data_IF_567219285615
#
_entry.id   IF_567219285615
#
_cell.length_a   1.000
_cell.length_b   1.000
_cell.length_c   1.000
_cell.angle_alpha   90.00
_cell.angle_beta   90.00
_cell.angle_gamma   90.00
#
_symmetry.space_group_name_H-M   'P 1'
#
loop_
_entity.id
_entity.type
_entity.pdbx_description
1 polymer ?
#
# COMPACT_ATOMS: atom_id res chain seq x y z
N UNK A 1 20.44 19.05 13.91
CA UNK A 1 21.44 17.93 14.69
C UNK A 1 20.01 17.21 15.11
N UNK A 2 19.58 16.04 14.27
CA UNK A 2 18.42 15.12 15.40
C UNK A 2 19.38 14.44 16.07
N UNK A 3 18.94 14.21 17.01
CA UNK A 3 19.33 13.32 17.88
C UNK A 3 18.81 11.32 18.03
N UNK A 4 19.21 10.89 17.76
CA UNK A 4 19.22 9.24 17.60
C UNK A 4 18.43 9.21 18.70
N UNK A 5 17.79 8.85 18.86
CA UNK A 5 16.55 8.20 19.95
C UNK A 5 17.63 6.83 20.06
N UNK A 6 17.88 6.47 21.41
CA UNK A 6 18.47 5.24 21.60
C UNK A 6 17.36 4.31 22.21
N UNK A 7 17.54 2.61 21.66
CA UNK A 7 17.66 2.00 22.19
C UNK A 7 16.44 1.00 21.07
N UNK A 8 16.73 0.51 19.81
CA UNK A 8 15.68 -0.67 19.18
C UNK A 8 15.76 -1.52 20.15
N UNK A 9 15.13 -2.28 20.33
CA UNK A 9 14.88 -3.77 20.75
C UNK A 9 15.67 -4.69 20.13
N UNK A 10 16.67 -5.42 20.43
CA UNK A 10 17.65 -6.31 19.27
C UNK A 10 17.08 -7.09 19.00
N UNK A 11 16.67 -7.78 17.75
CA UNK A 11 16.46 -8.48 16.68
C UNK A 11 16.33 -10.26 17.73
N UNK A 12 16.42 -10.30 18.87
CA UNK A 12 16.61 -11.94 19.42
C UNK A 12 15.51 -12.46 20.33
N UNK A 13 14.55 -12.00 19.81
CA UNK A 13 13.25 -12.90 19.81
C UNK A 13 12.53 -13.52 19.33
N UNK A 14 13.58 -14.84 18.97
CA UNK A 14 13.19 -15.75 18.34
C UNK A 14 11.94 -16.72 18.73
N UNK A 15 11.14 -16.10 20.46
CA UNK A 15 10.88 -16.82 20.70
C UNK A 15 9.53 -17.39 19.67
N UNK A 16 9.41 -18.84 19.77
CA UNK A 16 8.26 -19.40 19.09
C UNK A 16 6.92 -18.60 19.84
N UNK A 17 6.11 -18.60 18.36
CA UNK A 17 4.80 -17.88 18.31
C UNK A 17 3.82 -19.18 19.37
N UNK A 18 3.84 -19.23 20.66
CA UNK A 18 3.92 -20.14 21.31
C UNK A 18 2.48 -19.02 21.94
N UNK A 19 1.30 -19.14 21.89
CA UNK A 19 0.26 -18.87 22.48
C UNK A 19 -1.01 -17.84 21.78
N UNK A 20 -0.63 -17.60 20.32
CA UNK A 20 -2.31 -16.70 19.95
C UNK A 20 -2.52 -17.99 19.12
N UNK A 21 -4.14 -18.24 19.13
CA UNK A 21 -4.23 -18.98 17.77
C UNK A 21 -4.71 -18.32 16.13
N UNK A 22 -4.27 -16.83 16.34
CA UNK A 22 -4.38 -16.31 14.94
C UNK A 22 -3.32 -16.07 14.67
N UNK A 23 -2.60 -16.44 15.10
CA UNK A 23 -0.81 -16.15 14.81
C UNK A 23 -0.93 -17.50 13.53
N UNK A 24 -0.95 -18.27 14.62
CA UNK A 24 -0.68 -19.91 13.98
C UNK A 24 -1.77 -20.14 13.14
N UNK A 25 -2.52 -19.52 12.88
CA UNK A 25 -3.72 -19.42 11.94
C UNK A 25 -3.06 -19.18 10.75
N UNK A 26 -2.26 -17.58 10.72
CA UNK A 26 -2.06 -16.51 9.66
C UNK A 26 -1.21 -17.55 9.32
N UNK A 27 -0.10 -18.01 10.05
CA UNK A 27 1.56 -18.33 9.15
C UNK A 27 1.19 -20.44 8.64
N UNK A 28 -0.21 -20.50 9.60
CA UNK A 28 -0.31 -22.11 8.93
C UNK A 28 0.38 -22.97 7.72
N UNK A 29 0.21 -21.97 6.72
CA UNK A 29 0.43 -22.83 5.36
C UNK A 29 2.08 -22.39 5.33
N UNK A 30 2.93 -20.95 6.35
CA UNK A 30 3.61 -20.41 5.80
C UNK A 30 5.43 -21.56 6.10
N UNK A 31 5.74 -21.73 5.17
CA UNK A 31 7.54 -22.32 5.02
C UNK A 31 8.07 -22.19 6.47
N UNK A 32 8.46 -22.95 7.50
CA UNK A 32 9.33 -22.93 8.43
C UNK A 32 10.99 -23.06 8.06
N UNK A 33 11.23 -21.90 6.33
CA UNK A 33 12.80 -22.12 6.40
C UNK A 33 13.42 -20.71 6.82
N UNK A 34 14.80 -20.60 6.69
CA UNK A 34 14.97 -19.37 7.13
C UNK A 34 15.32 -17.97 6.11
N UNK A 35 15.02 -18.43 4.39
CA UNK A 35 14.60 -17.80 3.72
C UNK A 35 13.63 -16.55 3.90
N UNK A 36 11.85 -17.59 4.42
CA UNK A 36 10.97 -17.12 4.63
C UNK A 36 11.09 -16.00 5.96
N UNK A 37 11.80 -16.81 6.78
CA UNK A 37 11.80 -15.53 7.89
C UNK A 37 12.84 -14.33 7.71
N UNK A 38 13.91 -14.58 6.76
CA UNK A 38 15.00 -13.50 6.38
C UNK A 38 13.84 -12.47 5.37
N UNK A 39 12.87 -13.07 4.58
CA UNK A 39 12.34 -12.21 3.61
C UNK A 39 10.82 -11.34 4.43
N UNK A 40 10.46 -12.25 5.76
CA UNK A 40 9.18 -11.78 6.39
C UNK A 40 9.79 -10.48 7.24
N UNK A 41 11.31 -10.79 7.75
CA UNK A 41 11.84 -9.85 8.62
C UNK A 41 11.74 -8.31 7.76
N UNK A 42 12.52 -8.82 6.36
CA UNK A 42 12.61 -7.42 5.57
C UNK A 42 11.23 -7.04 5.65
N UNK A 43 10.43 -6.94 5.11
CA UNK A 43 8.93 -6.95 4.32
C UNK A 43 8.79 -5.79 6.09
N UNK A 44 8.73 -6.46 7.18
CA UNK A 44 8.05 -6.19 8.54
C UNK A 44 9.30 -5.10 8.86
N UNK A 45 10.61 -5.09 8.56
CA UNK A 45 11.00 -3.56 8.51
C UNK A 45 10.76 -2.68 7.47
N UNK A 46 10.90 -3.12 6.23
CA UNK A 46 10.55 -1.68 5.60
C UNK A 46 9.03 -0.90 5.75
N UNK A 47 8.10 -1.95 5.96
CA UNK A 47 6.69 -1.19 6.83
C UNK A 47 6.95 -0.42 7.91
N UNK A 48 7.47 -1.40 9.00
CA UNK A 48 7.69 0.15 10.77
C UNK A 48 8.94 1.34 10.02
N UNK A 49 9.42 1.29 9.01
CA UNK A 49 10.22 1.97 8.93
C UNK A 49 9.40 3.15 8.66
N UNK A 50 8.59 2.75 7.14
CA UNK A 50 7.69 3.55 6.25
C UNK A 50 6.41 3.87 7.63
N UNK A 51 5.71 3.60 8.77
CA UNK A 51 5.45 4.07 9.88
C UNK A 51 5.78 5.30 10.01
N UNK A 52 7.04 4.69 11.13
CA UNK A 52 7.67 5.49 11.45
C UNK A 52 8.33 6.87 10.89
N UNK A 53 8.85 7.10 9.60
CA UNK A 53 9.69 8.12 8.12
C UNK A 53 8.58 8.83 8.69
N UNK A 54 7.22 8.18 8.27
CA UNK A 54 6.26 9.74 7.79
C UNK A 54 5.05 9.72 9.11
N UNK A 55 5.16 8.86 10.43
CA UNK A 55 4.67 9.45 11.34
C UNK A 55 3.10 8.94 11.33
N UNK A 56 2.95 7.92 10.49
CA UNK A 56 1.47 7.41 10.26
C UNK A 56 0.63 7.18 11.84
N UNK A 57 1.59 6.61 12.97
CA UNK A 57 0.46 6.38 14.38
C UNK A 57 -0.12 7.94 14.94
N UNK A 58 0.70 8.63 14.57
CA UNK A 58 0.22 10.29 14.91
C UNK A 58 -1.20 10.38 14.67
N UNK A 59 -1.93 10.53 15.97
CA UNK A 59 -3.25 10.76 16.47
C UNK A 59 -3.93 10.14 15.63
N UNK A 60 -3.20 8.73 16.01
CA UNK A 60 -4.58 7.13 15.23
C UNK A 60 -4.36 6.16 15.57
N UNK A 61 -5.99 5.85 16.20
CA UNK A 61 -6.75 4.87 16.90
C UNK A 61 -7.12 3.36 16.30
N UNK A 62 -7.65 3.98 15.02
CA UNK A 62 -8.08 2.60 13.96
C UNK A 62 -7.95 3.06 13.10
N UNK A 63 -7.94 2.10 12.50
CA UNK A 63 -7.24 2.05 10.83
C UNK A 63 -8.15 0.96 10.11
N UNK A 64 -9.05 1.18 9.03
CA UNK A 64 -9.81 0.29 7.67
C UNK A 64 -8.80 0.23 6.58
N UNK A 65 -8.15 -1.32 6.77
CA UNK A 65 -7.01 -2.03 5.77
C UNK A 65 -8.08 -2.21 4.91
N UNK A 66 -7.47 -1.75 3.78
CA UNK A 66 -8.47 -1.55 2.59
C UNK A 66 -7.85 -3.03 1.60
N UNK A 67 -8.86 -4.10 1.50
CA UNK A 67 -8.31 -6.04 0.95
C UNK A 67 -9.07 -5.18 -0.57
N UNK A 68 -8.34 -5.61 -1.49
CA UNK A 68 -8.62 -5.96 -3.36
C UNK A 68 -8.85 -7.57 -3.29
N UNK A 69 -8.34 -8.10 -2.48
CA UNK A 69 -8.32 -9.55 -2.92
C UNK A 69 -6.69 -10.31 -3.79
N UNK A 70 -5.93 -9.03 -4.10
CA UNK A 70 -4.72 -9.22 -4.87
C UNK A 70 -3.20 -8.91 -3.56
N UNK A 71 -2.46 -9.95 -3.90
CA UNK A 71 -1.37 -10.35 -3.14
C UNK A 71 -0.35 -9.18 -2.02
N UNK A 72 -0.82 -7.83 -2.79
CA UNK A 72 -0.39 -6.71 -1.95
C UNK A 72 -0.96 -6.37 -1.12
N UNK A 73 -1.99 -6.29 -1.21
CA UNK A 73 -3.64 -6.32 0.03
C UNK A 73 -3.43 -7.06 1.07
N UNK A 74 -3.32 -8.52 1.03
CA UNK A 74 -3.14 -9.92 1.82
C UNK A 74 -1.83 -9.74 2.93
N UNK A 75 -1.15 -9.16 1.78
CA UNK A 75 0.86 -8.66 2.48
C UNK A 75 0.37 -7.81 3.74
N UNK A 76 0.01 -6.72 2.78
CA UNK A 76 -0.28 -5.18 4.02
C UNK A 76 -1.36 -6.11 5.38
N UNK A 77 -1.98 -6.64 4.94
CA UNK A 77 -2.88 -7.48 6.20
C UNK A 77 -1.78 -7.63 7.14
N UNK A 78 -1.57 -8.97 6.66
CA UNK A 78 -0.51 -9.81 7.19
C UNK A 78 0.51 -9.15 8.59
N UNK A 79 1.19 -8.52 7.64
CA UNK A 79 2.52 -7.81 7.94
C UNK A 79 1.77 -6.86 9.15
N UNK A 80 0.79 -6.21 9.05
CA UNK A 80 -0.44 -5.42 10.37
C UNK A 80 -0.45 -6.24 11.65
N UNK A 81 -1.30 -7.43 10.86
CA UNK A 81 -1.83 -8.25 12.26
C UNK A 81 -0.26 -8.61 12.90
N UNK A 82 0.73 -9.15 12.58
CA UNK A 82 2.08 -9.41 13.02
C UNK A 82 2.81 -8.49 13.66
N UNK A 83 2.47 -7.37 13.27
CA UNK A 83 3.33 -6.13 13.94
C UNK A 83 2.41 -5.66 15.26
N UNK A 84 0.86 -5.70 14.95
CA UNK A 84 -0.21 -5.23 16.49
C UNK A 84 -0.09 -6.47 17.15
N UNK A 85 -0.10 -7.72 16.71
CA UNK A 85 0.27 -9.01 17.76
C UNK A 85 1.72 -9.25 18.67
N UNK A 86 2.79 -8.26 17.85
CA UNK A 86 4.26 -8.24 19.23
C UNK A 86 3.61 -6.42 19.64
N UNK A 87 2.82 -6.37 19.64
CA UNK A 87 2.50 -5.03 20.61
C UNK A 87 3.72 -3.47 19.15
N UNK A 88 3.37 -3.88 18.73
CA UNK A 88 4.35 -2.61 18.05
C UNK A 88 3.50 -1.82 16.56
N UNK A 89 2.31 -1.77 16.98
CA UNK A 89 1.36 -1.35 16.44
C UNK A 89 -0.38 -1.02 17.12
N UNK A 90 0.05 0.07 17.84
CA UNK A 90 -1.00 0.17 18.74
C UNK A 90 -2.24 1.01 18.31
N UNK A 91 -3.24 0.38 17.12
CA UNK A 91 -3.96 0.98 16.32
C UNK A 91 -4.91 -0.42 16.61
N UNK A 92 -6.55 -0.01 16.33
CA UNK A 92 -7.53 -1.24 15.86
C UNK A 92 -7.07 -1.33 14.35
N UNK A 93 -7.11 -2.26 14.09
CA UNK A 93 -7.73 -2.57 12.71
C UNK A 93 -9.39 -3.15 12.20
N UNK A 94 -9.61 -3.10 11.19
CA UNK A 94 -10.71 -3.51 10.49
C UNK A 94 -10.12 -3.76 9.01
N UNK A 95 -10.45 -4.52 8.69
CA UNK A 95 -10.47 -5.10 7.22
C UNK A 95 -11.62 -4.77 6.39
N UNK A 96 -11.23 -4.22 5.23
CA UNK A 96 -12.29 -3.62 4.93
C UNK A 96 -12.42 -3.82 2.98
N UNK A 97 -13.29 -4.91 2.33
CA UNK A 97 -13.15 -5.33 1.24
C UNK A 97 -14.61 -4.19 0.33
N UNK A 98 -14.24 -3.62 -0.53
CA UNK A 98 -15.49 -3.11 -1.52
C UNK A 98 -15.51 -3.37 -2.84
N UNK A 99 -16.47 -4.74 -2.45
CA UNK A 99 -17.05 -5.42 -3.79
C UNK A 99 -18.14 -4.24 -4.63
N UNK A 100 -17.23 -3.97 -5.84
CA UNK A 100 -17.69 -2.92 -7.04
C UNK A 100 -19.07 -3.85 -8.09
N UNK A 101 -19.26 -4.43 -7.65
CA UNK A 101 -20.38 -5.56 -8.79
C UNK A 101 -19.43 -6.13 -9.99
N UNK A 102 -18.06 -6.13 -9.89
CA UNK A 102 -17.54 -6.99 -11.31
C UNK A 102 -17.75 -7.85 -11.50
N UNK A 103 -17.83 -8.78 -12.75
CA UNK A 103 -18.34 -9.76 -12.94
C UNK A 103 -17.62 -11.16 -12.52
N UNK A 104 -18.18 -12.27 -12.00
CA UNK A 104 -17.71 -13.33 -11.37
C UNK A 104 -16.57 -13.01 -10.30
N UNK A 105 -17.15 -11.71 -9.66
CA UNK A 105 -15.90 -11.38 -8.40
C UNK A 105 -16.65 -12.78 -7.28
N UNK A 106 -15.51 -13.57 -6.70
CA UNK A 106 -15.47 -14.42 -5.89
C UNK A 106 -15.77 -13.97 -4.45
N UNK A 107 -17.59 -13.85 -3.91
CA UNK A 107 -17.78 -13.29 -3.27
C UNK A 107 -17.44 -13.51 -1.76
N UNK A 108 -17.13 -14.74 -1.51
CA UNK A 108 -17.11 -15.51 -0.22
C UNK A 108 -15.64 -15.86 -0.02
N UNK A 109 -14.65 -15.92 -0.85
CA UNK A 109 -13.28 -15.87 -0.49
C UNK A 109 -12.67 -14.76 0.70
N UNK A 110 -12.99 -13.67 0.57
CA UNK A 110 -12.24 -12.09 1.32
C UNK A 110 -13.20 -12.75 2.54
N UNK A 111 -13.96 -12.88 2.83
CA UNK A 111 -15.17 -12.86 4.18
C UNK A 111 -14.80 -14.60 4.86
N UNK A 112 -14.73 -15.72 4.14
CA UNK A 112 -14.14 -16.82 4.65
C UNK A 112 -13.06 -16.45 5.12
N UNK A 113 -11.55 -16.16 4.78
CA UNK A 113 -9.99 -15.99 5.24
C UNK A 113 -10.02 -14.85 6.39
N UNK A 114 -11.13 -13.88 6.39
CA UNK A 114 -11.05 -12.69 7.60
C UNK A 114 -11.64 -13.40 8.77
N UNK A 115 -12.41 -14.34 8.51
CA UNK A 115 -13.53 -15.23 9.35
C UNK A 115 -12.25 -16.06 10.16
N UNK A 116 -11.51 -16.55 9.36
CA UNK A 116 -10.64 -17.90 9.35
C UNK A 116 -9.48 -17.26 10.49
N UNK A 117 -9.31 -16.48 10.41
CA UNK A 117 -8.16 -15.22 11.64
C UNK A 117 -8.75 -14.83 12.72
N UNK A 118 -10.07 -14.83 12.61
CA UNK A 118 -10.89 -13.96 13.65
C UNK A 118 -10.74 -12.02 13.70
N UNK A 119 -10.22 -11.60 12.31
CA UNK A 119 -10.28 -10.50 11.95
C UNK A 119 -11.86 -9.65 11.75
N UNK A 120 -11.68 -8.49 12.11
CA UNK A 120 -12.81 -7.69 12.62
C UNK A 120 -12.87 -7.57 10.99
N UNK A 121 -14.21 -7.19 10.20
CA UNK A 121 -14.27 -6.97 8.42
C UNK A 121 -15.65 -6.49 8.37
N UNK A 122 -15.47 -5.65 7.38
CA UNK A 122 -17.05 -5.15 6.52
C UNK A 122 -16.57 -5.50 5.42
N UNK A 123 -17.51 -6.08 4.35
CA UNK A 123 -17.97 -6.38 3.25
C UNK A 123 -18.94 -5.30 2.84
N UNK A 124 -18.32 -4.37 1.69
CA UNK A 124 -19.58 -3.48 1.40
C UNK A 124 -19.65 -3.46 0.00
N UNK A 125 -20.97 -3.63 -0.67
CA UNK A 125 -21.00 -4.12 -2.24
C UNK A 125 -21.32 -2.82 -2.55
N UNK A 126 -20.86 -2.00 -3.74
CA UNK A 126 -21.50 -0.95 -4.28
C UNK A 126 -21.14 -1.50 -6.08
N UNK A 127 -22.46 -0.96 -6.67
CA UNK A 127 -22.35 -0.91 -8.22
C UNK A 127 -21.75 -0.31 -8.79
N UNK A 128 -19.90 0.10 -8.52
CA UNK A 128 -19.86 1.06 -8.92
C UNK A 128 -19.02 1.31 -10.94
N UNK A 129 -19.13 -0.64 -10.83
CA UNK A 129 -18.46 -0.84 -12.06
C UNK A 129 -19.74 -0.63 -13.21
N UNK A 130 -21.20 -0.91 -13.34
CA UNK A 130 -22.50 -0.41 -13.75
C UNK A 130 -22.38 1.08 -14.16
N UNK A 131 -21.97 2.18 -12.74
CA UNK A 131 -21.61 3.24 -13.11
C UNK A 131 -20.70 4.06 -14.20
N UNK A 132 -19.59 3.16 -13.86
CA UNK A 132 -18.37 3.62 -14.79
C UNK A 132 -18.32 3.13 -16.20
N UNK A 133 -18.87 1.45 -16.78
CA UNK A 133 -19.39 1.43 -17.51
C UNK A 133 -20.46 2.48 -18.40
N UNK A 134 -21.63 3.13 -17.65
CA UNK A 134 -22.21 3.61 -18.32
C UNK A 134 -21.78 5.31 -18.93
N UNK A 135 -20.93 5.57 -17.91
CA UNK A 135 -20.25 7.55 -17.83
C UNK A 135 -19.29 6.94 -18.95
N UNK A 136 -18.34 6.00 -18.95
CA UNK A 136 -17.58 6.26 -20.10
C UNK A 136 -17.60 5.90 -21.36
N UNK A 137 -16.82 6.77 -22.34
CA UNK A 137 -17.39 6.45 -23.82
C UNK A 137 -16.49 5.12 -23.30
N UNK A 138 -16.92 4.11 -25.06
CA UNK A 138 -16.09 3.46 -25.37
C UNK A 138 -14.48 3.54 -25.67
N UNK A 139 -13.46 2.88 -25.76
CA UNK A 139 -12.14 3.27 -25.64
C UNK A 139 -11.67 4.71 -24.94
N UNK A 140 -12.40 5.10 -23.73
CA UNK A 140 -11.93 5.64 -22.89
C UNK A 140 -11.23 5.21 -21.63
N UNK A 141 -10.81 5.53 -20.99
CA UNK A 141 -9.69 4.76 -19.54
C UNK A 141 -10.81 5.20 -18.23
N UNK A 142 -11.49 3.73 -17.74
CA UNK A 142 -12.33 3.72 -17.13
C UNK A 142 -11.35 3.84 -15.26
N UNK A 143 -10.27 4.17 -15.28
CA UNK A 143 -9.61 3.97 -13.58
C UNK A 143 -9.68 5.58 -13.54
N UNK A 144 -9.78 6.08 -13.97
CA UNK A 144 -9.76 7.60 -12.95
C UNK A 144 -10.95 7.80 -12.26
N UNK A 145 -12.56 7.55 -13.24
CA UNK A 145 -12.92 7.47 -12.48
C UNK A 145 -13.91 6.21 -11.27
N UNK A 146 -13.21 5.02 -11.97
CA UNK A 146 -13.26 4.24 -10.84
C UNK A 146 -12.77 4.45 -9.88
N UNK A 147 -11.35 4.78 -10.05
CA UNK A 147 -10.40 5.08 -8.30
C UNK A 147 -11.12 6.00 -7.92
N UNK A 148 -11.68 7.24 -8.40
CA UNK A 148 -12.28 8.50 -7.57
C UNK A 148 -13.73 7.59 -6.87
N UNK A 149 -14.25 7.16 -7.12
CA UNK A 149 -15.48 6.45 -6.92
C UNK A 149 -15.41 5.44 -5.82
N UNK A 150 -14.28 4.78 -5.62
CA UNK A 150 -13.74 3.91 -4.69
C UNK A 150 -13.50 4.39 -3.64
N UNK A 151 -12.73 5.57 -3.82
CA UNK A 151 -11.52 6.45 -2.90
C UNK A 151 -13.29 7.02 -2.12
N UNK A 152 -13.94 7.18 -2.64
CA UNK A 152 -15.63 8.12 -1.89
C UNK A 152 -16.06 7.15 -0.82
N UNK A 153 -16.07 5.77 -1.56
CA UNK A 153 -17.01 4.84 -0.80
C UNK A 153 -16.01 4.30 0.62
N UNK A 154 -14.72 3.86 0.44
CA UNK A 154 -13.96 3.84 1.58
C UNK A 154 -13.84 5.02 2.43
N UNK A 155 -13.92 6.46 2.50
CA UNK A 155 -13.92 7.34 2.83
C UNK A 155 -15.11 7.36 4.17
N UNK A 156 -16.07 7.31 3.20
CA UNK A 156 -17.59 7.19 3.59
C UNK A 156 -17.27 5.79 5.14
N UNK A 157 -17.26 4.61 4.46
CA UNK A 157 -17.17 3.45 5.34
C UNK A 157 -15.75 3.27 6.87
N UNK A 158 -15.01 4.44 6.57
CA UNK A 158 -13.57 4.94 7.57
C UNK A 158 -14.41 5.59 8.72
N UNK A 159 -15.45 6.87 8.23
CA UNK A 159 -16.53 7.19 9.01
C UNK A 159 -16.99 6.54 10.08
N UNK A 160 -17.98 5.82 8.97
CA UNK A 160 -19.06 5.06 9.64
C UNK A 160 -18.63 3.81 10.85
N UNK A 161 -17.38 2.93 10.48
CA UNK A 161 -16.46 2.47 11.01
C UNK A 161 -16.04 3.50 12.29
N UNK A 162 -15.88 4.48 11.87
CA UNK A 162 -14.94 5.66 13.40
C UNK A 162 -13.44 5.07 13.10
N UNK A 163 -12.97 5.15 11.90
CA UNK A 163 -11.31 4.81 11.39
C UNK A 163 -11.27 6.28 11.29
N UNK A 164 -9.90 6.04 11.94
CA UNK A 164 -9.04 7.77 11.61
C UNK A 164 -8.61 7.53 10.13
N UNK A 165 -7.95 6.31 9.63
CA UNK A 165 -7.37 6.25 8.54
C UNK A 165 -7.73 5.51 7.43
N UNK A 166 -7.43 5.30 6.10
CA UNK A 166 -7.94 4.37 5.30
C UNK A 166 -6.64 3.86 4.54
N UNK A 167 -6.02 2.44 5.00
CA UNK A 167 -4.95 1.98 4.61
C UNK A 167 -4.93 1.17 3.43
N UNK A 168 -3.93 1.32 3.05
CA UNK A 168 -3.67 0.88 1.07
C UNK A 168 -2.29 0.31 1.20
N UNK A 169 -2.48 -0.95 0.31
CA UNK A 169 -1.38 -1.92 -0.13
C UNK A 169 -0.56 -1.68 -1.23
N UNK A 170 -0.22 -0.10 -1.63
CA UNK A 170 0.53 0.49 -2.37
C UNK A 170 2.50 0.28 -2.25
N UNK A 171 2.98 -0.39 -2.76
CA UNK A 171 4.16 -1.18 -2.81
C UNK A 171 5.31 0.51 -3.38
N UNK A 172 6.62 -0.11 -3.35
CA UNK A 172 7.47 1.16 -3.82
C UNK A 172 7.38 1.30 -5.14
N UNK A 173 6.71 0.18 -5.91
CA UNK A 173 6.58 0.02 -7.69
C UNK A 173 5.80 1.03 -8.02
N UNK A 174 4.58 0.89 -7.03
CA UNK A 174 3.25 1.53 -7.36
C UNK A 174 4.05 3.24 -7.54
N UNK A 175 4.64 3.48 -6.18
CA UNK A 175 4.85 5.04 -6.16
C UNK A 175 6.07 5.59 -7.02
N UNK A 176 6.77 4.17 -8.11
CA UNK A 176 7.95 5.38 -8.91
C UNK A 176 7.01 4.86 -10.31
N UNK A 177 6.08 4.09 -10.15
CA UNK A 177 5.53 3.88 -11.93
C UNK A 177 4.61 5.01 -11.87
N UNK A 178 3.59 5.52 -10.89
CA UNK A 178 3.23 7.07 -10.42
C UNK A 178 4.09 8.31 -11.21
N UNK A 179 5.05 8.38 -9.91
CA UNK A 179 6.90 9.21 -10.42
C UNK A 179 6.44 9.16 -11.82
N UNK A 180 6.86 8.21 -12.88
CA UNK A 180 7.33 8.46 -14.34
C UNK A 180 6.31 8.79 -14.90
N UNK A 181 4.85 8.30 -14.62
CA UNK A 181 3.66 8.72 -15.40
C UNK A 181 3.16 9.94 -15.07
N UNK A 182 3.66 10.66 -13.89
CA UNK A 182 2.99 12.23 -14.35
C UNK A 182 4.60 12.69 -14.46
N UNK A 183 6.01 12.45 -14.73
CA UNK A 183 7.09 12.84 -15.47
C UNK A 183 7.11 12.75 -16.68
N UNK A 184 6.56 11.79 -17.31
CA UNK A 184 6.64 11.92 -18.75
C UNK A 184 5.39 12.15 -19.39
N UNK A 185 4.32 12.25 -18.88
CA UNK A 185 2.89 12.40 -19.35
C UNK A 185 2.03 13.32 -18.41
N UNK A 186 2.20 13.72 -17.44
CA UNK A 186 1.96 14.64 -16.68
C UNK A 186 3.00 16.29 -16.29
N UNK A 187 3.78 16.09 -16.87
CA UNK A 187 4.87 17.47 -17.03
C UNK A 187 5.02 17.62 -15.37
N UNK A 188 4.98 17.02 -14.39
CA UNK A 188 4.88 17.55 -13.05
C UNK A 188 5.91 16.11 -12.18
N UNK A 189 6.66 16.78 -11.58
CA UNK A 189 7.24 16.21 -10.29
C UNK A 189 6.55 15.69 -9.26
N UNK A 190 5.69 14.70 -9.26
CA UNK A 190 4.43 13.92 -8.34
C UNK A 190 4.02 12.82 -7.85
N UNK A 191 4.05 12.13 -7.66
CA UNK A 191 3.67 10.81 -6.44
C UNK A 191 2.45 10.47 -5.97
N UNK A 192 2.72 9.07 -5.46
CA UNK A 192 1.61 8.61 -4.49
C UNK A 192 2.50 9.34 -3.16
N UNK A 193 1.81 9.97 -1.92
CA UNK A 193 2.77 10.09 -1.00
C UNK A 193 2.35 8.92 0.19
N UNK A 194 3.20 8.72 0.83
CA UNK A 194 2.97 7.37 1.88
C UNK A 194 1.97 7.88 2.91
N UNK A 195 1.91 9.17 3.17
CA UNK A 195 0.72 9.88 3.95
C UNK A 195 -0.18 11.13 3.77
N UNK A 196 -1.47 11.36 3.28
CA UNK A 196 -1.99 11.92 2.63
C UNK A 196 -3.69 12.35 3.64
N UNK A 197 -3.48 13.84 4.04
CA UNK A 197 -4.95 14.08 4.27
C UNK A 197 -6.13 13.81 3.49
N UNK A 198 -7.40 13.50 3.27
CA UNK A 198 -8.40 13.73 2.46
C UNK A 198 -8.50 15.42 1.84
N UNK A 199 -9.43 15.27 0.95
CA UNK A 199 -9.79 16.74 0.86
C UNK A 199 -10.70 17.71 1.84
N UNK A 200 -11.51 16.39 2.48
CA UNK A 200 -12.58 17.08 3.97
C UNK A 200 -11.41 17.47 4.83
N UNK A 201 -11.13 16.60 5.05
CA UNK A 201 -9.62 16.81 6.08
C UNK A 201 -9.71 16.05 7.28
N UNK A 202 -10.63 15.14 7.00
CA UNK A 202 -10.97 14.08 8.52
C UNK A 202 -10.46 12.88 8.17
N UNK A 203 -10.13 11.82 7.15
CA UNK A 203 -9.57 10.87 7.14
C UNK A 203 -8.17 11.01 6.50
N UNK A 204 -7.47 10.32 7.06
CA UNK A 204 -5.74 10.06 6.30
C UNK A 204 -5.79 8.68 5.66
N UNK A 205 -4.67 8.91 4.26
CA UNK A 205 -4.48 7.87 3.66
C UNK A 205 -3.65 7.30 4.14
N UNK A 206 -3.06 6.24 4.01
CA UNK A 206 -1.58 5.45 4.65
C UNK A 206 -1.48 4.48 3.49
N UNK A 207 0.21 4.49 3.53
CA UNK A 207 0.54 3.45 2.58
C UNK A 207 1.47 2.90 3.03
N UNK A 208 1.62 1.92 4.03
CA UNK A 208 3.00 1.37 5.53
C UNK A 208 3.71 1.05 4.00
N UNK A 209 3.17 -0.12 3.32
CA UNK A 209 4.34 -0.40 2.42
C UNK A 209 5.26 -0.07 0.91
N UNK A 210 5.39 1.61 1.61
CA UNK A 210 5.74 2.56 0.56
C UNK A 210 7.36 2.27 0.26
N UNK A 211 8.16 1.22 1.31
CA UNK A 211 9.36 0.95 1.45
C UNK A 211 9.36 -0.35 0.68
N UNK A 212 8.15 -1.41 0.93
CA UNK A 212 8.48 -2.64 0.08
C UNK A 212 8.65 -2.78 -1.35
N UNK A 213 9.41 -4.07 -1.56
CA UNK A 213 9.53 -4.36 -2.54
C UNK A 213 8.64 -5.11 -3.36
N UNK A 214 8.19 -4.84 -4.74
CA UNK A 214 7.05 -5.84 -5.12
C UNK A 214 7.29 -7.20 -5.39
N UNK A 215 8.62 -7.57 -5.63
CA UNK A 215 9.30 -8.85 -5.67
C UNK A 215 9.14 -9.35 -4.46
N UNK A 216 9.69 -8.66 -3.33
CA UNK A 216 9.50 -9.39 -2.04
C UNK A 216 7.80 -9.36 -1.42
N UNK A 217 7.05 -8.85 -1.48
CA UNK A 217 5.88 -8.94 -1.31
C UNK A 217 5.00 -10.49 -2.49
N UNK A 218 5.72 -10.58 -4.09
CA UNK A 218 5.23 -11.56 -4.34
C UNK A 218 5.31 -12.97 -3.88
N UNK A 219 6.83 -12.38 -3.42
CA UNK A 219 7.12 -13.55 -2.84
C UNK A 219 7.04 -14.34 -1.89
N UNK A 220 6.64 -13.72 -0.58
CA UNK A 220 5.81 -13.29 0.69
C UNK A 220 4.34 -14.06 0.52
N UNK A 221 3.75 -13.58 -0.32
CA UNK A 221 2.38 -14.08 -1.02
C UNK A 221 2.17 -15.59 -1.44
N UNK A 222 2.96 -15.83 -2.03
CA UNK A 222 3.35 -17.59 -2.56
C UNK A 222 3.84 -18.08 -1.47
N UNK A 223 4.60 -17.64 -1.13
CA UNK A 223 4.82 -18.12 0.59
C UNK A 223 3.98 -18.96 1.56
N UNK A 224 2.66 -17.57 1.86
CA UNK A 224 1.92 -17.75 2.27
C UNK A 224 0.42 -18.25 2.40
N UNK A 225 0.31 -18.73 0.77
CA UNK A 225 -0.46 -18.84 0.04
C UNK A 225 -1.88 -18.62 0.21
N UNK A 226 -1.60 -17.19 -0.11
CA UNK A 226 -2.95 -16.29 -0.14
C UNK A 226 -3.86 -16.51 -0.85
N UNK A 227 -5.41 -16.70 -0.71
CA UNK A 227 -6.02 -16.70 -1.38
C UNK A 227 -6.91 -16.18 -2.41
N UNK A 228 -5.44 -15.90 -3.20
CA UNK A 228 -5.27 -14.43 -4.25
C UNK A 228 -6.92 -14.23 -4.94
N UNK A 229 -7.48 -13.51 -5.60
CA UNK A 229 -8.55 -12.97 -6.18
C UNK A 229 -7.80 -12.58 -7.57
N UNK A 230 -7.87 -13.07 -8.59
CA UNK A 230 -7.36 -12.44 -9.81
C UNK A 230 -7.72 -11.24 -10.50
N UNK A 231 -7.09 -9.92 -10.91
CA UNK A 231 -7.19 -8.56 -10.99
C UNK A 231 -7.55 -8.16 -12.34
N UNK A 232 -7.72 -9.15 -13.19
CA UNK A 232 -8.68 -8.83 -14.72
C UNK A 232 -9.69 -8.85 -15.03
N UNK A 233 -10.98 -8.79 -14.27
CA UNK A 233 -12.26 -9.02 -13.67
C UNK A 233 -13.07 -7.43 -14.65
N UNK A 234 -11.58 -6.04 -14.66
CA UNK A 234 -12.46 -4.97 -15.34
C UNK A 234 -11.81 -4.97 -16.86
N UNK A 235 -11.26 -5.51 -17.37
CA UNK A 235 -11.39 -5.77 -18.44
C UNK A 235 -10.61 -3.82 -19.02
N UNK A 236 -10.09 -3.27 -18.47
CA UNK A 236 -9.70 -2.24 -18.52
C UNK A 236 -8.31 -1.93 -19.10
N UNK A 237 -8.18 -0.67 -19.91
CA UNK A 237 -6.90 -0.81 -20.76
C UNK A 237 -5.64 -0.06 -20.07
N UNK A 238 -5.95 0.58 -19.04
CA UNK A 238 -5.24 1.78 -18.07
C UNK A 238 -4.04 0.70 -17.76
N UNK A 239 -3.17 -0.76 -18.08
CA UNK A 239 -2.41 -1.04 -18.05
C UNK A 239 -1.56 -1.05 -18.69
N UNK A 240 -1.96 -0.41 -19.84
CA UNK A 240 -0.89 -0.01 -20.53
C UNK A 240 0.44 0.49 -20.67
N UNK A 241 -0.14 2.21 -20.15
CA UNK A 241 0.70 3.05 -19.67
C UNK A 241 1.39 2.73 -18.51
N UNK A 242 1.12 2.42 -17.54
CA UNK A 242 1.21 1.67 -16.06
C UNK A 242 2.66 0.63 -16.46
N UNK A 243 1.90 -0.37 -17.29
CA UNK A 243 2.75 -1.60 -18.11
C UNK A 243 4.41 -1.11 -18.61
N UNK A 244 4.02 -0.29 -19.22
CA UNK A 244 5.23 0.62 -20.04
C UNK A 244 6.30 1.27 -18.89
N UNK A 245 6.08 1.45 -18.09
CA UNK A 245 6.44 2.21 -16.50
C UNK A 245 7.46 1.18 -16.19
N UNK A 246 6.88 0.05 -15.55
CA UNK A 246 6.94 -1.09 -15.34
C UNK A 246 8.45 -2.24 -15.95
N UNK A 247 7.70 -1.88 -16.99
CA UNK A 247 9.07 -2.83 -18.23
C UNK A 247 10.38 -1.99 -17.97
N UNK A 248 10.11 -0.24 -18.05
CA UNK A 248 11.42 0.46 -17.89
C UNK A 248 11.83 0.47 -17.02
N UNK A 249 11.41 0.40 -15.63
CA UNK A 249 11.66 0.06 -14.63
C UNK A 249 12.30 -1.27 -13.85
N UNK A 250 12.09 -2.12 -14.26
CA UNK A 250 12.78 -3.48 -14.71
C UNK A 250 13.98 -3.79 -15.56
N UNK A 251 13.98 -3.17 -16.75
CA UNK A 251 14.90 -2.98 -17.57
C UNK A 251 16.21 -2.27 -16.91
N UNK A 252 15.90 -1.08 -16.35
CA UNK A 252 17.22 0.09 -15.55
C UNK A 252 17.56 -0.83 -14.17
N UNK A 253 16.63 -1.45 -13.45
CA UNK A 253 16.98 -2.41 -12.22
C UNK A 253 17.81 -3.54 -12.68
N UNK A 254 17.48 -3.91 -13.94
CA UNK A 254 18.46 -5.19 -14.06
C UNK A 254 19.54 -4.84 -15.04
N UNK A 255 20.07 -3.68 -15.63
CA UNK A 255 21.08 -3.23 -16.13
C UNK A 255 22.06 -2.81 -14.86
N UNK A 256 21.44 -2.12 -13.93
CA UNK A 256 21.50 -1.67 -12.86
C UNK A 256 21.10 -1.97 -11.73
N UNK A 257 21.28 -3.22 -10.74
CA UNK A 257 21.23 -3.45 -9.79
C UNK A 257 21.03 -2.34 -8.38
N UNK A 258 19.61 -1.82 -7.43
CA UNK A 258 19.26 -1.10 -6.56
C UNK A 258 18.72 0.34 -7.18
N UNK A 259 18.88 0.29 -8.64
CA UNK A 259 18.40 1.73 -8.62
C UNK A 259 17.33 2.33 -8.80
N UNK A 260 16.05 0.90 -8.43
CA UNK A 260 14.29 0.70 -7.84
C UNK A 260 14.59 1.84 -6.26
N UNK A 261 15.66 1.68 -5.66
CA UNK A 261 15.80 2.44 -4.04
C UNK A 261 16.06 3.33 -4.47
N UNK A 262 17.12 3.42 -5.16
CA UNK A 262 18.13 5.08 -5.23
C UNK A 262 17.01 5.87 -5.82
N UNK A 263 15.99 5.66 -6.51
CA UNK A 263 14.78 7.07 -7.22
C UNK A 263 14.00 6.57 -6.24
N UNK A 264 13.43 5.74 -5.46
CA UNK A 264 12.85 6.02 -4.44
C UNK A 264 13.22 6.69 -3.26
N UNK A 265 14.72 6.91 -2.90
CA UNK A 265 15.48 7.77 -2.53
C UNK A 265 15.27 9.06 -2.64
N UNK A 266 15.58 9.31 -3.95
CA UNK A 266 15.51 10.61 -4.58
C UNK A 266 14.35 11.34 -4.32
N UNK A 267 13.28 10.82 -4.33
CA UNK A 267 12.20 11.43 -4.19
C UNK A 267 11.91 12.37 -2.27
N UNK A 268 12.45 11.53 -1.37
CA UNK A 268 12.64 12.45 -0.61
C UNK A 268 13.66 13.09 -0.35
N UNK A 269 15.08 13.29 -1.28
CA UNK A 269 16.01 14.63 -1.26
C UNK A 269 15.57 15.45 -2.42
N UNK A 270 14.95 16.20 -2.08
CA UNK A 270 14.87 17.63 -3.25
C UNK A 270 15.65 18.50 -3.21
N UNK A 271 15.91 19.04 -3.21
CA UNK A 271 16.93 20.53 -3.94
C UNK A 271 16.21 21.19 -4.30
N UNK A 272 15.80 21.96 -3.69
CA UNK A 272 14.91 23.34 -4.22
C UNK A 272 15.37 23.86 -5.07
N UNK A 273 16.48 24.45 -4.39
CA UNK A 273 17.52 25.64 -5.44
C UNK A 273 17.62 24.88 -6.68
N UNK A 274 17.88 23.85 -6.89
CA UNK A 274 18.43 22.95 -8.77
C UNK A 274 17.03 22.46 -9.08
N UNK A 275 16.02 23.05 -8.64
CA UNK A 275 14.82 22.97 -9.36
C UNK A 275 14.13 23.95 -10.25
N UNK A 276 13.15 24.24 -10.85
CA UNK A 276 12.99 25.11 -11.40
C UNK A 276 11.61 25.96 -11.39
N UNK A 277 11.27 25.53 -9.83
CA UNK A 277 9.70 25.94 -9.94
C UNK A 277 10.01 27.10 -8.75
N UNK A 278 8.98 28.22 -9.30
CA UNK A 278 9.47 29.50 -8.34
C UNK A 278 8.41 29.53 -6.95
N UNK A 279 7.70 28.46 -6.90
CA UNK A 279 6.98 28.08 -5.70
C UNK A 279 8.07 27.33 -4.94
N UNK A 280 8.65 26.77 -5.31
CA UNK A 280 9.78 25.88 -4.31
C UNK A 280 10.69 26.50 -3.67
N UNK A 281 11.33 27.74 -4.36
CA UNK A 281 12.61 28.64 -4.73
C UNK A 281 12.63 29.72 -4.74
N UNK A 282 12.59 30.56 -4.46
CA UNK A 282 12.82 32.31 -4.54
C UNK A 282 13.90 32.99 -5.46
N UNK A 283 14.04 32.60 -6.57
CA UNK A 283 15.22 32.68 -7.98
C UNK A 283 15.33 34.46 -7.76
N UNK A 284 13.60 35.00 -7.77
CA UNK A 284 14.40 36.74 -7.64
C UNK A 284 15.18 37.40 -6.77
N UNK A 285 15.07 35.89 -5.27
CA UNK A 285 15.47 37.40 -4.04
C UNK A 285 17.44 36.97 -4.33
N UNK A 286 17.98 36.01 -5.57
CA UNK A 286 19.08 36.32 -5.49
C UNK A 286 19.92 37.23 -6.03
N UNK A 287 21.34 37.87 -5.33
CA UNK A 287 21.82 39.25 -5.56
C UNK A 287 22.88 38.81 -5.34
N UNK A 288 23.50 39.01 -6.29
CA UNK A 288 25.31 39.22 -6.22
C UNK A 288 25.80 39.98 -5.30
#
# INVERSE_FOLDING_TARGET
MLTLNPEMPTDEDDGAFAGDATMAALYAHAPQSANFNKLRKRLMRSMRQAIDDFGMLNGQKRWLVCLSGGKDSYGLLALLLELKWRGLLPVELIACNLDQGQPNFPKHILPDYLTSLGVKHRIEYRDTYSIVKEKVPEGATYCSLCSRLRRGNLYRIAREEGCDAVVLGHHREDILETFFMNFFHGGRLASMPPKLLNDEGDVMLLRPLAYAAEDDLARFATAMQFPIIPCDLCGSQDGLQRNVMKAMLNDIETRMPGRKDTMLRALGHVNPSHLMDPKLFDFAALTA
#
